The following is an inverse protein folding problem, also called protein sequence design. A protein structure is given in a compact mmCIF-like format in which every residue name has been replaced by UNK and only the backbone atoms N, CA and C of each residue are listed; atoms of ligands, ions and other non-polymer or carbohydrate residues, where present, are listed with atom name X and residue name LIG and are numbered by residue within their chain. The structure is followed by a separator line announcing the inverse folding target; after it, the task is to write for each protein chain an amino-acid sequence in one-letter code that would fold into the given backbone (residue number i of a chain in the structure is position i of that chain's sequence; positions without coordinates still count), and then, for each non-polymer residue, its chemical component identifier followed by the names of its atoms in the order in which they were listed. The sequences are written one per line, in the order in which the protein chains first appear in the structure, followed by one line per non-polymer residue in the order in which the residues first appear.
data_IF_966857666315
#
_entry.id   IF_966857666315
#
_cell.length_a   1.000
_cell.length_b   1.000
_cell.length_c   1.000
_cell.angle_alpha   90.00
_cell.angle_beta   90.00
_cell.angle_gamma   90.00
#
_symmetry.space_group_name_H-M   'P 1'
#
loop_
_entity.id
_entity.type
_entity.pdbx_description
1 polymer ?
#
# COMPACT_ATOMS: atom_id res chain seq x y z
N UNK A 1 -24.14 9.37 -11.96
CA UNK A 1 -24.04 8.02 -11.00
C UNK A 1 -22.51 7.84 -11.27
N UNK A 2 -21.87 8.10 -9.48
CA UNK A 2 -20.31 7.94 -9.33
C UNK A 2 -19.71 6.65 -9.76
N UNK A 3 -20.67 5.25 -9.87
CA UNK A 3 -19.75 4.31 -10.19
C UNK A 3 -19.39 4.30 -11.81
N UNK A 4 -20.52 5.17 -12.66
CA UNK A 4 -20.37 4.87 -14.12
C UNK A 4 -19.28 6.06 -14.26
N UNK A 5 -19.01 7.02 -13.95
CA UNK A 5 -18.04 8.17 -13.69
C UNK A 5 -16.60 7.65 -13.56
N UNK A 6 -16.58 6.84 -12.41
CA UNK A 6 -15.50 5.79 -11.75
C UNK A 6 -14.87 5.07 -12.76
N UNK A 7 -15.31 4.59 -13.81
CA UNK A 7 -15.53 3.49 -14.43
C UNK A 7 -15.04 4.44 -15.99
N UNK A 8 -14.95 5.58 -16.21
CA UNK A 8 -14.52 6.33 -17.08
C UNK A 8 -13.12 6.45 -17.13
N UNK A 9 -13.32 7.20 -15.40
CA UNK A 9 -12.17 7.75 -15.06
C UNK A 9 -10.56 6.64 -14.73
N UNK A 10 -11.21 5.59 -14.70
CA UNK A 10 -10.36 4.35 -14.76
C UNK A 10 -9.95 3.97 -15.78
N UNK A 11 -10.27 3.75 -16.49
CA UNK A 11 -9.93 4.00 -18.25
C UNK A 11 -8.30 4.44 -18.56
N UNK A 12 -8.62 5.67 -17.64
CA UNK A 12 -7.60 6.91 -18.58
C UNK A 12 -6.16 7.09 -17.31
N UNK A 13 -6.67 5.56 -15.90
CA UNK A 13 -5.76 5.74 -15.38
C UNK A 13 -4.37 4.83 -15.52
N UNK A 14 -3.03 5.05 -15.23
CA UNK A 14 -2.05 4.30 -15.38
C UNK A 14 -2.39 3.08 -13.67
N UNK A 15 -1.95 1.80 -13.87
CA UNK A 15 -1.90 1.05 -12.92
C UNK A 15 -0.90 1.45 -11.19
N UNK A 16 -1.66 1.35 -10.53
CA UNK A 16 -1.43 2.26 -9.28
C UNK A 16 -2.32 3.43 -8.87
N UNK A 17 -2.18 4.52 -9.56
CA UNK A 17 -2.83 5.52 -9.76
C UNK A 17 -4.13 5.88 -8.53
N UNK A 18 -4.32 6.65 -7.64
CA UNK A 18 -5.72 6.40 -6.74
C UNK A 18 -6.64 7.52 -7.51
N UNK A 19 -8.17 7.36 -7.47
CA UNK A 19 -9.01 8.35 -7.94
C UNK A 19 -9.77 8.74 -6.59
N UNK A 20 -9.88 10.02 -6.61
CA UNK A 20 -10.99 10.29 -5.65
C UNK A 20 -12.81 10.64 -6.19
N UNK A 21 -13.66 9.99 -5.69
CA UNK A 21 -14.58 10.17 -5.89
C UNK A 21 -15.64 10.52 -5.32
N UNK A 22 -16.05 12.10 -5.31
CA UNK A 22 -16.97 12.64 -4.51
C UNK A 22 -18.43 12.01 -4.64
N UNK A 23 -19.17 11.86 -3.43
CA UNK A 23 -20.36 11.36 -3.49
C UNK A 23 -21.28 12.07 -2.25
N UNK A 24 -22.33 12.57 -2.48
CA UNK A 24 -23.20 13.22 -1.51
C UNK A 24 -24.34 11.72 -0.81
N UNK A 25 -24.26 10.60 -1.65
CA UNK A 25 -25.10 10.04 -1.11
C UNK A 25 -24.72 8.50 -0.34
N UNK A 26 -25.27 8.13 0.89
CA UNK A 26 -24.34 7.28 1.75
C UNK A 26 -24.38 6.02 1.24
N UNK A 27 -25.03 5.24 0.37
CA UNK A 27 -24.95 3.98 -0.44
C UNK A 27 -23.73 3.92 -1.49
N UNK A 28 -23.06 5.20 -1.73
CA UNK A 28 -22.29 5.26 -2.29
C UNK A 28 -20.92 4.21 -1.59
N UNK A 29 -20.70 4.63 -0.68
CA UNK A 29 -19.66 3.72 0.23
C UNK A 29 -19.85 1.87 -0.42
N UNK A 30 -20.96 1.41 -0.25
CA UNK A 30 -20.95 0.24 -0.59
C UNK A 30 -21.16 0.04 -1.89
N UNK A 31 -21.69 0.87 -3.05
CA UNK A 31 -21.58 0.12 -4.11
C UNK A 31 -20.26 0.17 -4.86
N UNK A 32 -19.53 1.39 -4.22
CA UNK A 32 -17.93 1.59 -5.12
C UNK A 32 -17.06 0.55 -4.28
N UNK A 33 -17.20 0.23 -2.97
CA UNK A 33 -16.71 -1.18 -2.43
C UNK A 33 -16.93 -2.47 -3.45
N UNK A 34 -17.95 -2.60 -3.26
CA UNK A 34 -18.29 -3.52 -4.36
C UNK A 34 -17.94 -3.91 -5.20
N UNK A 35 -18.05 -2.46 -6.06
CA UNK A 35 -17.72 -2.47 -7.59
C UNK A 35 -16.29 -2.29 -7.67
N UNK A 36 -15.41 -2.24 -7.07
CA UNK A 36 -13.63 -2.07 -6.96
C UNK A 36 -13.21 -3.78 -6.24
N UNK A 37 -14.32 -4.20 -5.69
CA UNK A 37 -13.75 -5.66 -5.32
C UNK A 37 -14.56 -6.58 -6.62
N UNK A 38 -15.22 -6.74 -7.49
CA UNK A 38 -15.77 -6.87 -8.77
C UNK A 38 -15.01 -6.41 -9.82
N UNK A 39 -13.92 -5.33 -10.06
CA UNK A 39 -13.32 -4.88 -10.87
C UNK A 39 -11.48 -5.57 -10.57
N UNK A 40 -10.77 -5.58 -9.44
CA UNK A 40 -9.87 -6.32 -9.04
C UNK A 40 -8.96 -4.82 -8.73
N UNK A 41 -9.81 -3.46 -8.71
CA UNK A 41 -9.53 -2.45 -8.15
C UNK A 41 -9.48 -2.39 -6.50
N UNK A 42 -8.47 -1.42 -5.58
CA UNK A 42 -8.64 -1.56 -4.51
C UNK A 42 -9.60 -0.64 -3.88
N UNK A 43 -10.49 -0.62 -3.11
CA UNK A 43 -11.13 0.31 -2.49
C UNK A 43 -9.91 0.72 -1.26
N UNK A 44 -9.52 1.68 -0.98
CA UNK A 44 -8.47 2.57 0.19
C UNK A 44 -9.63 2.51 1.31
N UNK A 45 -10.92 3.73 1.15
CA UNK A 45 -11.34 4.26 2.21
C UNK A 45 -12.67 5.71 1.56
N UNK A 46 -12.86 6.42 2.73
CA UNK A 46 -13.68 6.91 2.64
C UNK A 46 -13.53 8.00 3.59
N UNK A 47 -13.26 9.45 2.98
CA UNK A 47 -13.34 10.43 3.90
C UNK A 47 -14.39 11.57 4.35
N UNK A 48 -15.17 11.50 5.08
CA UNK A 48 -16.35 12.26 5.41
C UNK A 48 -15.79 13.79 5.80
N UNK A 49 -16.58 14.91 5.03
CA UNK A 49 -16.52 16.26 4.88
C UNK A 49 -17.55 17.13 4.91
N UNK A 50 -18.17 17.19 5.91
CA UNK A 50 -19.78 17.59 5.95
C UNK A 50 -20.82 16.46 4.82
N UNK A 51 -21.40 17.02 3.95
CA UNK A 51 -22.31 16.18 3.04
C UNK A 51 -21.42 15.47 2.34
N UNK A 52 -20.61 15.66 2.33
CA UNK A 52 -19.50 15.40 1.02
C UNK A 52 -18.67 13.57 1.21
N UNK A 53 -18.89 12.95 0.89
CA UNK A 53 -18.09 11.67 0.93
C UNK A 53 -17.42 11.57 -0.13
N UNK A 54 -15.67 11.24 0.46
CA UNK A 54 -14.56 11.44 -1.08
C UNK A 54 -14.20 10.02 -0.75
N UNK A 55 -14.62 8.90 -1.59
CA UNK A 55 -14.25 7.43 -1.93
C UNK A 55 -12.84 7.51 -2.46
N UNK A 56 -11.70 6.60 -2.02
CA UNK A 56 -10.51 6.63 -2.72
C UNK A 56 -10.08 5.19 -3.09
N UNK A 57 -10.31 5.04 -4.11
CA UNK A 57 -10.37 3.74 -5.05
C UNK A 57 -8.23 3.74 -6.13
N UNK A 58 -8.13 2.88 -5.61
CA UNK A 58 -6.75 2.31 -6.26
C UNK A 58 -6.95 1.63 -7.53
N UNK A 59 -6.26 1.78 -8.43
CA UNK A 59 -6.04 0.96 -9.93
C UNK A 59 -5.31 0.07 -10.07
N UNK A 60 -5.85 -1.39 -9.72
CA UNK A 60 -4.48 -2.92 -9.60
C UNK A 60 -3.61 -2.46 -10.73
N UNK A 61 -2.60 -2.91 -10.19
CA UNK A 61 -1.31 -3.37 -11.18
C UNK A 61 -1.75 -5.09 -11.55
N UNK A 62 -1.35 -5.47 -12.53
CA UNK A 62 -1.52 -6.83 -13.00
C UNK A 62 -0.21 -7.90 -12.13
N UNK A 63 1.07 -7.05 -11.53
CA UNK A 63 2.08 -7.18 -10.97
C UNK A 63 1.27 -8.03 -9.66
N UNK A 64 0.59 -7.60 -9.06
CA UNK A 64 0.43 -7.61 -7.73
C UNK A 64 0.00 -9.55 -7.77
N UNK A 65 0.07 -9.99 -8.71
CA UNK A 65 0.08 -11.94 -8.75
C UNK A 65 1.35 -12.58 -8.99
N UNK A 66 2.08 -11.59 -9.66
CA UNK A 66 3.50 -12.98 -9.52
C UNK A 66 4.04 -13.17 -8.46
N UNK A 67 4.54 -14.50 -8.41
CA UNK A 67 5.33 -14.95 -7.39
C UNK A 67 6.34 -14.21 -6.95
N UNK A 68 7.14 -13.70 -5.61
CA UNK A 68 8.19 -13.31 -5.31
C UNK A 68 9.38 -13.72 -5.60
N UNK A 69 10.06 -13.18 -6.19
CA UNK A 69 11.69 -13.38 -6.92
C UNK A 69 12.78 -12.93 -5.88
N UNK A 70 12.56 -12.23 -5.27
CA UNK A 70 13.55 -11.81 -4.19
C UNK A 70 13.24 -13.10 -2.42
N UNK A 71 14.57 -13.07 -2.48
CA UNK A 71 14.60 -14.98 -1.50
C UNK A 71 14.56 -14.72 -0.23
N UNK A 72 14.72 -13.47 0.57
CA UNK A 72 14.60 -13.07 1.85
C UNK A 72 13.27 -12.72 2.20
N UNK A 73 12.69 -13.19 2.68
CA UNK A 73 11.36 -13.23 2.65
C UNK A 73 10.66 -13.61 4.31
N UNK A 74 9.94 -13.10 4.95
CA UNK A 74 9.51 -12.98 6.29
C UNK A 74 7.96 -12.86 6.07
N UNK A 75 7.16 -13.30 7.33
CA UNK A 75 5.84 -13.49 7.73
C UNK A 75 5.12 -12.34 8.30
N UNK A 76 4.24 -11.95 8.20
CA UNK A 76 3.74 -10.75 9.39
C UNK A 76 3.98 -11.40 10.69
N UNK A 77 3.52 -12.40 11.07
CA UNK A 77 4.32 -12.68 12.52
C UNK A 77 5.70 -11.91 13.07
N UNK A 78 6.60 -12.05 11.83
CA UNK A 78 8.10 -11.81 12.09
C UNK A 78 8.15 -10.33 12.46
N UNK A 79 7.60 -9.19 11.48
CA UNK A 79 7.12 -7.97 11.45
C UNK A 79 6.77 -7.58 12.63
N UNK A 80 5.58 -7.83 13.25
CA UNK A 80 4.77 -7.73 14.19
C UNK A 80 6.07 -7.94 15.71
N UNK A 81 6.45 -8.74 15.69
CA UNK A 81 7.43 -9.50 16.73
C UNK A 81 8.81 -8.06 16.90
N UNK A 82 9.27 -7.25 15.70
CA UNK A 82 10.39 -6.79 15.72
C UNK A 82 9.98 -5.77 15.43
N UNK A 83 9.12 -5.07 15.25
CA UNK A 83 8.26 -3.74 14.84
C UNK A 83 8.93 -2.41 15.97
N UNK A 84 9.13 -3.05 17.43
CA UNK A 84 9.34 -2.14 18.32
C UNK A 84 11.42 -1.68 18.47
N UNK A 85 11.85 -2.89 18.00
CA UNK A 85 12.89 -3.06 17.49
C UNK A 85 13.60 -1.73 16.99
N UNK A 86 14.76 -0.82 17.77
CA UNK A 86 15.02 0.18 17.16
C UNK A 86 16.55 0.29 16.19
N UNK A 87 16.22 -0.94 16.10
CA UNK A 87 17.99 -2.02 14.94
C UNK A 87 16.43 -2.09 13.83
N UNK A 88 15.33 -2.37 13.55
CA UNK A 88 14.61 -2.40 12.70
C UNK A 88 13.76 -1.29 12.03
N UNK A 89 13.82 -1.15 10.62
CA UNK A 89 12.43 0.00 10.13
C UNK A 89 11.82 -0.94 9.03
N UNK A 90 10.64 -0.15 9.50
CA UNK A 90 9.40 -0.77 8.33
C UNK A 90 9.18 0.19 7.35
N UNK A 91 9.29 -0.39 6.30
CA UNK A 91 9.47 0.49 4.80
C UNK A 91 8.09 -0.06 4.32
N UNK A 92 7.01 1.11 4.29
CA UNK A 92 5.67 0.86 3.45
C UNK A 92 6.12 1.21 2.14
N UNK A 93 6.01 0.56 1.07
CA UNK A 93 6.47 0.78 -0.58
C UNK A 93 4.74 1.01 -1.06
N UNK A 94 3.82 1.26 -1.00
CA UNK A 94 2.82 1.35 -1.30
C UNK A 94 2.45 3.23 -1.36
N UNK A 95 1.05 2.98 -1.97
CA UNK A 95 0.65 4.28 -2.20
C UNK A 95 0.76 5.55 -1.24
N UNK A 96 1.04 6.42 -0.87
CA UNK A 96 0.62 7.67 -0.11
C UNK A 96 -0.97 7.26 0.33
N UNK A 97 -1.58 7.29 -0.27
CA UNK A 97 -3.25 7.24 -0.26
C UNK A 97 -3.97 5.59 0.87
N UNK A 98 -2.93 4.86 0.21
CA UNK A 98 -2.90 3.15 0.83
C UNK A 98 -2.66 3.46 2.01
N UNK A 99 -1.45 4.02 2.56
CA UNK A 99 -0.38 4.06 3.71
C UNK A 99 -1.37 5.42 4.89
N UNK A 100 -1.85 6.12 4.01
CA UNK A 100 -2.54 6.93 4.66
C UNK A 100 -4.11 6.11 5.53
N UNK A 101 -4.96 5.38 4.87
CA UNK A 101 -6.20 4.72 5.07
C UNK A 101 -5.68 3.64 6.58
N UNK A 102 -4.70 2.73 6.35
CA UNK A 102 -3.65 1.99 7.12
C UNK A 102 -2.73 1.58 6.85
N UNK A 103 -1.56 1.86 8.24
CA UNK A 103 -0.34 1.02 8.16
C UNK A 103 0.17 0.78 9.21
N UNK A 104 0.91 -0.01 9.36
CA UNK A 104 1.46 -0.34 10.37
C UNK A 104 2.02 0.69 11.66
N UNK A 105 2.27 0.29 12.55
CA UNK A 105 2.28 1.53 13.64
C UNK A 105 3.93 1.63 13.24
N UNK A 106 4.06 3.20 13.39
CA UNK A 106 5.89 2.92 13.46
C UNK A 106 6.40 3.12 11.93
N UNK A 107 5.65 2.60 10.68
CA UNK A 107 6.48 2.07 9.48
C UNK A 107 6.37 3.62 8.81
N UNK A 108 7.59 3.75 7.63
CA UNK A 108 7.85 4.60 7.14
C UNK A 108 7.22 4.72 5.87
N UNK A 109 6.52 5.52 5.02
CA UNK A 109 5.73 5.07 3.97
C UNK A 109 6.95 5.81 2.75
N UNK A 110 7.15 5.08 1.67
CA UNK A 110 8.19 5.68 0.58
C UNK A 110 7.67 4.83 -0.55
N UNK A 111 6.62 5.45 -2.02
CA UNK A 111 6.16 4.60 -2.78
C UNK A 111 7.06 4.22 -3.03
N UNK A 112 6.86 2.80 -4.07
CA UNK A 112 7.63 2.46 -5.00
C UNK A 112 8.58 2.89 -5.92
N UNK A 113 7.46 3.65 -6.44
CA UNK A 113 8.31 5.16 -7.85
C UNK A 113 9.04 5.72 -7.18
N UNK A 114 8.72 6.44 -6.13
CA UNK A 114 10.01 7.80 -5.38
C UNK A 114 11.11 6.94 -4.46
N UNK A 115 11.40 5.63 -4.57
CA UNK A 115 12.38 5.11 -3.92
C UNK A 115 13.31 5.15 -4.22
N UNK A 116 14.00 5.22 -5.21
CA UNK A 116 14.85 5.25 -5.68
C UNK A 116 15.74 6.65 -5.56
N UNK A 117 14.61 7.82 -5.17
CA UNK A 117 15.31 9.22 -5.38
C UNK A 117 15.30 9.41 -3.89
N UNK A 118 14.33 8.83 -2.97
CA UNK A 118 14.26 8.99 -1.66
C UNK A 118 15.49 8.24 -0.75
N UNK A 119 16.00 7.34 -1.43
CA UNK A 119 16.53 6.10 -0.95
C UNK A 119 17.64 6.84 0.05
N UNK A 120 18.56 8.14 0.29
CA UNK A 120 19.23 8.43 1.23
C UNK A 120 17.98 8.62 2.35
N UNK A 121 16.96 8.94 2.60
CA UNK A 121 16.32 8.90 3.74
C UNK A 121 16.12 7.36 4.92
N UNK A 122 16.99 6.34 3.92
CA UNK A 122 16.80 5.21 4.93
C UNK A 122 18.24 4.91 5.25
N UNK A 123 18.10 4.00 6.40
CA UNK A 123 19.40 4.12 7.35
C UNK A 123 19.89 2.87 7.08
N UNK A 124 21.36 2.69 6.65
CA UNK A 124 21.74 1.39 6.29
C UNK A 124 22.40 0.51 7.29
N UNK A 125 22.26 0.94 8.69
CA UNK A 125 22.87 0.15 9.86
C UNK A 125 21.51 -0.68 10.01
N UNK A 126 20.31 -0.21 9.74
CA UNK A 126 19.04 -1.08 10.31
C UNK A 126 18.35 -2.78 9.16
N UNK A 127 18.15 -3.38 9.83
CA UNK A 127 17.09 -4.46 9.04
C UNK A 127 16.22 -3.31 8.89
N UNK A 128 15.75 -3.54 7.36
CA UNK A 128 14.72 -2.98 6.80
C UNK A 128 13.67 -3.96 6.08
N UNK A 129 12.03 -4.41 6.91
CA UNK A 129 11.32 -4.87 6.55
C UNK A 129 11.04 -4.28 5.74
N UNK A 130 10.35 -4.80 4.61
CA UNK A 130 9.77 -3.91 3.50
C UNK A 130 8.28 -4.72 3.21
N UNK A 131 7.66 -3.95 2.86
CA UNK A 131 6.08 -4.35 3.05
C UNK A 131 4.75 -3.50 1.90
N UNK A 132 4.13 -4.12 1.19
CA UNK A 132 3.11 -3.63 0.17
C UNK A 132 1.90 -4.57 0.44
N UNK A 133 0.81 -4.19 -0.39
CA UNK A 133 -0.23 -4.93 -0.01
C UNK A 133 -0.11 -6.83 -0.17
N UNK A 134 0.36 -6.72 -1.30
CA UNK A 134 1.01 -8.91 -1.52
C UNK A 134 1.93 -9.40 -1.99
N UNK A 135 3.19 -8.16 -1.79
CA UNK A 135 4.42 -9.13 -1.65
C UNK A 135 5.26 -8.27 -3.19
N UNK A 136 4.02 -8.09 -4.18
CA UNK A 136 5.08 -8.55 -4.89
C UNK A 136 6.13 -6.30 -5.52
N UNK A 137 5.54 -5.34 -5.08
CA UNK A 137 5.84 -4.31 -5.35
C UNK A 137 7.32 -3.80 -4.28
N UNK A 138 6.99 -5.02 -2.78
CA UNK A 138 7.86 -4.81 -1.87
C UNK A 138 8.41 -5.50 -2.34
N UNK A 139 9.00 -6.83 -2.87
CA UNK A 139 10.12 -7.85 -4.42
C UNK A 139 10.91 -6.54 -4.51
N UNK A 140 10.18 -6.21 -5.65
CA UNK A 140 10.79 -5.23 -6.53
C UNK A 140 11.17 -4.01 -5.83
N UNK A 141 11.07 -3.55 -4.48
CA UNK A 141 11.86 -2.35 -3.93
C UNK A 141 13.39 -3.25 -3.18
N UNK A 142 12.35 -4.43 -2.27
CA UNK A 142 14.35 -5.55 -1.91
C UNK A 142 14.72 -5.79 -2.91
N UNK A 143 14.34 -5.58 -4.23
CA UNK A 143 15.72 -5.97 -5.09
C UNK A 143 16.80 -4.65 -5.36
N UNK A 144 15.92 -3.67 -5.48
CA UNK A 144 16.44 -2.39 -5.86
C UNK A 144 17.49 -2.05 -4.36
N UNK A 145 17.03 -2.27 -3.54
CA UNK A 145 17.48 -1.80 -1.69
C UNK A 145 18.93 -2.92 -1.42
N UNK A 146 18.57 -4.30 -2.10
CA UNK A 146 19.72 -5.20 -1.86
C UNK A 146 20.70 -4.95 -2.98
N UNK A 147 20.88 -4.47 -4.17
CA UNK A 147 21.52 -4.04 -5.06
C UNK A 147 22.37 -2.46 -4.40
N UNK A 148 21.83 -1.77 -3.66
CA UNK A 148 22.60 -0.72 -2.78
C UNK A 148 23.25 -0.86 -1.73
N UNK A 149 23.09 -2.18 -0.99
CA UNK A 149 23.92 -2.60 0.03
C UNK A 149 23.33 -2.58 1.51
N UNK A 150 21.58 -2.61 1.22
CA UNK A 150 20.91 -2.57 2.68
C UNK A 150 20.14 -4.05 2.74
N UNK A 151 20.27 -4.06 3.87
CA UNK A 151 19.73 -5.02 5.10
C UNK A 151 18.26 -5.65 4.37
N UNK A 152 17.45 -6.79 3.52
CA UNK A 152 16.29 -6.07 3.49
C UNK A 152 15.15 -7.63 3.68
N UNK A 153 14.69 -7.63 4.04
CA UNK A 153 13.17 -8.71 4.46
C UNK A 153 12.20 -8.36 3.79
N UNK A 154 11.55 -8.77 2.65
CA UNK A 154 9.88 -8.94 1.79
C UNK A 154 9.46 -9.42 2.71
N UNK A 155 8.14 -8.60 3.35
CA UNK A 155 7.26 -8.98 3.66
C UNK A 155 5.95 -9.70 3.74
N UNK A 156 5.52 -10.77 3.47
CA UNK A 156 4.42 -11.81 2.75
C UNK A 156 3.63 -12.11 4.15
N UNK A 157 2.24 -12.44 3.80
CA UNK A 157 1.93 -11.88 2.52
C UNK A 157 1.97 -10.17 2.45
N UNK A 158 1.58 -9.76 3.16
CA UNK A 158 1.82 -8.40 3.61
C UNK A 158 0.09 -7.47 4.19
N UNK A 159 0.13 -6.54 3.80
CA UNK A 159 -1.18 -5.55 4.05
C UNK A 159 -2.81 -6.19 3.96
N UNK A 160 -2.39 -7.16 2.80
CA UNK A 160 -3.81 -7.42 2.58
C UNK A 160 -4.22 -8.53 3.48
N UNK A 161 -3.47 -9.40 4.39
CA UNK A 161 -3.66 -9.90 5.85
C UNK A 161 -2.94 -9.59 6.86
N UNK A 162 -2.83 -8.48 6.84
CA UNK A 162 -2.06 -8.19 8.07
C UNK A 162 -3.36 -7.81 9.36
N UNK A 163 -3.15 -8.38 10.06
CA UNK A 163 -3.88 -8.83 11.51
C UNK A 163 -3.87 -7.66 12.75
N UNK A 164 -2.83 -6.97 13.02
CA UNK A 164 -2.38 -6.92 13.97
C UNK A 164 -2.75 -5.59 13.98
N UNK A 165 -2.06 -4.70 14.82
CA UNK A 165 -2.43 -2.56 15.32
C UNK A 165 -2.42 -2.38 13.76
N UNK A 166 -3.23 -0.98 13.26
CA UNK A 166 -2.61 -0.35 12.26
C UNK A 166 -2.91 0.95 12.76
N UNK A 167 -2.47 2.05 12.28
CA UNK A 167 -2.85 3.47 12.11
C UNK A 167 -3.19 4.26 11.03
N UNK A 168 -3.85 5.69 11.42
CA UNK A 168 -4.49 6.06 10.17
C UNK A 168 -3.55 7.59 10.22
N UNK A 169 -3.54 8.17 9.15
CA UNK A 169 -3.16 9.79 8.55
C UNK A 169 -4.56 10.60 8.16
N UNK A 170 -5.39 10.16 8.75
CA UNK A 170 -6.84 10.62 7.52
C UNK A 170 -7.45 11.21 8.76
#
# INVERSE_FOLDING_TARGET
MPIVRTKKTMKTLEPGQVVEVQATDKGSTADLRAWANSTGNQYLGTIEEGDVLRHYVRKSSGDEQEAPAFKSVVTNETVEAVRNNPDTLILDVRETAEYAFSHIPNAVNIPLGELETRIGELDTAKTIYVVCRTGSRSDLACQQLDAKGFNVQNVIPGMSDWKYDTHQTV
#
